data_IF_100247716048
#
_entry.id   IF_100247716048
#
_cell.length_a   1.000
_cell.length_b   1.000
_cell.length_c   1.000
_cell.angle_alpha   90.00
_cell.angle_beta   90.00
_cell.angle_gamma   90.00
#
_symmetry.space_group_name_H-M   'P 1'
#
loop_
_entity.id
_entity.type
_entity.pdbx_description
1 polymer ?
#
# COMPACT_ATOMS: atom_id res chain seq x y z
N UNK A 1 -33.56 45.49 4.65
CA UNK A 1 -33.87 45.47 5.75
C UNK A 1 -34.98 45.05 6.06
N UNK A 2 -34.98 43.74 6.94
CA UNK A 2 -36.06 42.78 7.15
C UNK A 2 -36.05 42.27 8.65
N UNK A 3 -35.90 43.33 10.22
CA UNK A 3 -35.91 42.75 11.18
C UNK A 3 -35.57 41.68 11.58
N UNK A 4 -34.37 41.34 10.97
CA UNK A 4 -33.21 40.56 11.89
C UNK A 4 -31.92 41.55 11.85
N UNK A 5 -32.00 42.42 12.96
CA UNK A 5 -31.30 43.39 13.75
C UNK A 5 -29.70 42.67 14.50
N UNK A 6 -30.51 41.89 15.25
CA UNK A 6 -30.04 41.13 16.48
C UNK A 6 -30.20 39.96 16.05
N UNK A 7 -29.02 38.64 16.38
CA UNK A 7 -29.27 37.24 16.47
C UNK A 7 -27.96 37.13 17.82
N UNK A 8 -28.77 36.28 18.74
CA UNK A 8 -28.25 35.97 19.98
C UNK A 8 -28.26 34.19 20.20
N UNK A 9 -26.56 34.61 20.65
CA UNK A 9 -26.90 33.31 21.11
C UNK A 9 -27.62 32.03 22.14
N UNK A 10 -27.94 31.17 21.88
CA UNK A 10 -28.78 30.59 22.60
C UNK A 10 -28.33 30.08 23.88
N UNK A 11 -28.96 30.80 25.48
CA UNK A 11 -28.32 30.19 26.61
C UNK A 11 -29.01 29.05 27.29
N UNK A 12 -29.31 28.80 28.41
CA UNK A 12 -30.04 28.44 29.31
C UNK A 12 -31.75 28.06 28.90
N UNK A 13 -32.15 26.48 29.23
CA UNK A 13 -33.36 26.64 28.75
C UNK A 13 -34.02 26.23 30.55
N UNK A 14 -35.24 27.02 30.77
CA UNK A 14 -35.51 27.02 32.21
C UNK A 14 -36.73 25.91 32.00
N UNK A 15 -37.09 24.79 32.47
CA UNK A 15 -37.90 23.76 32.36
C UNK A 15 -38.98 23.84 33.59
N UNK A 16 -40.38 24.18 33.16
CA UNK A 16 -41.02 23.96 34.66
C UNK A 16 -42.62 23.40 34.39
N UNK A 17 -42.69 22.69 35.78
CA UNK A 17 -44.24 22.14 35.46
C UNK A 17 -45.22 22.99 36.08
N UNK A 18 -45.17 24.18 36.54
CA UNK A 18 -46.26 25.01 36.48
C UNK A 18 -45.76 26.55 36.25
N UNK A 19 -46.43 27.41 35.83
CA UNK A 19 -45.86 28.83 36.08
C UNK A 19 -46.58 29.79 36.93
N UNK A 20 -45.44 29.41 38.03
CA UNK A 20 -45.76 30.36 39.21
C UNK A 20 -45.10 31.66 38.86
N UNK A 21 -45.09 32.25 37.44
CA UNK A 21 -44.21 33.33 37.36
C UNK A 21 -42.68 33.39 36.92
N UNK A 22 -42.18 32.09 36.48
CA UNK A 22 -41.22 31.33 35.68
C UNK A 22 -40.94 32.23 34.62
N UNK A 23 -41.96 32.20 34.17
CA UNK A 23 -42.31 32.93 32.78
C UNK A 23 -42.14 34.37 32.28
N UNK A 24 -42.48 34.77 33.42
CA UNK A 24 -42.16 36.51 33.26
C UNK A 24 -40.58 36.42 33.93
N UNK A 25 -40.08 36.38 34.90
CA UNK A 25 -38.97 35.88 35.77
C UNK A 25 -37.88 36.19 34.35
N UNK A 26 -37.66 35.22 33.19
CA UNK A 26 -36.63 34.80 33.04
C UNK A 26 -36.79 35.21 31.71
N UNK A 27 -37.84 35.82 30.98
CA UNK A 27 -38.22 35.57 29.54
C UNK A 27 -37.09 37.37 29.22
N UNK A 28 -36.70 38.18 30.27
CA UNK A 28 -35.83 39.12 29.97
C UNK A 28 -34.88 38.81 29.55
N UNK A 29 -33.87 37.97 30.06
CA UNK A 29 -32.77 37.62 29.98
C UNK A 29 -32.24 37.32 28.72
N UNK A 30 -30.98 37.91 28.17
CA UNK A 30 -30.79 37.38 26.81
C UNK A 30 -30.14 35.98 26.33
N UNK A 31 -30.54 35.62 25.84
CA UNK A 31 -30.29 34.38 25.38
C UNK A 31 -30.90 33.20 26.45
N UNK A 32 -31.88 33.56 27.41
CA UNK A 32 -32.76 32.45 28.19
C UNK A 32 -33.75 32.07 27.41
N UNK A 33 -34.25 30.94 27.65
CA UNK A 33 -35.78 30.40 27.14
C UNK A 33 -36.30 29.47 28.20
N UNK A 34 -37.38 29.75 28.30
CA UNK A 34 -38.49 29.02 29.29
C UNK A 34 -39.63 27.83 28.32
N UNK A 35 -39.71 26.71 28.91
CA UNK A 35 -40.43 26.07 28.10
C UNK A 35 -41.10 25.08 29.75
N UNK A 36 -42.79 25.30 29.09
CA UNK A 36 -43.31 23.79 30.07
C UNK A 36 -42.68 22.41 29.72
N UNK A 37 -43.08 21.55 30.72
CA UNK A 37 -42.69 20.31 30.78
C UNK A 37 -43.80 19.67 29.65
N UNK A 38 -44.81 20.05 29.36
CA UNK A 38 -46.05 19.60 28.97
C UNK A 38 -46.10 19.89 27.16
N UNK A 39 -45.43 21.02 27.07
CA UNK A 39 -45.20 20.96 25.94
C UNK A 39 -43.59 21.57 25.55
N UNK A 40 -42.95 20.34 25.78
CA UNK A 40 -41.01 20.52 25.03
C UNK A 40 -41.14 20.42 23.88
N UNK A 41 -40.32 21.92 23.09
CA UNK A 41 -40.39 21.74 21.42
C UNK A 41 -38.98 21.44 21.45
N UNK A 42 -38.57 20.34 20.55
CA UNK A 42 -37.27 19.88 20.10
C UNK A 42 -36.67 21.29 19.53
N UNK A 43 -37.51 22.37 18.74
CA UNK A 43 -36.25 23.21 18.30
C UNK A 43 -35.69 23.99 19.30
N UNK A 44 -36.20 24.93 20.78
CA UNK A 44 -35.80 24.81 21.94
C UNK A 44 -34.68 23.95 22.48
N UNK A 45 -34.47 22.55 22.65
CA UNK A 45 -33.90 21.44 23.32
C UNK A 45 -32.74 21.48 22.55
N UNK A 46 -32.72 21.23 21.19
CA UNK A 46 -31.51 21.12 19.68
C UNK A 46 -31.76 22.36 18.65
N UNK A 47 -31.18 23.74 19.24
CA UNK A 47 -31.29 24.54 18.15
C UNK A 47 -30.26 24.71 17.40
N UNK A 48 -30.94 24.66 16.14
CA UNK A 48 -30.15 24.05 14.97
C UNK A 48 -29.68 22.49 14.71
N UNK A 49 -30.16 21.84 15.23
CA UNK A 49 -29.88 20.07 15.26
C UNK A 49 -29.07 19.67 16.29
N UNK A 50 -28.57 20.73 16.68
CA UNK A 50 -26.98 19.92 18.08
C UNK A 50 -27.88 19.58 19.31
N UNK A 51 -27.43 18.64 19.81
CA UNK A 51 -27.79 17.67 20.76
C UNK A 51 -27.01 18.55 22.55
N UNK A 52 -28.19 18.50 23.14
CA UNK A 52 -26.97 18.50 24.48
C UNK A 52 -27.08 20.00 24.55
N UNK A 53 -28.63 20.76 24.53
CA UNK A 53 -28.53 22.20 25.49
C UNK A 53 -28.35 22.42 27.11
N UNK A 54 -27.66 23.58 27.70
CA UNK A 54 -27.83 23.20 28.90
C UNK A 54 -29.67 23.85 29.22
N UNK A 55 -30.25 22.45 30.26
CA UNK A 55 -31.36 22.74 30.62
C UNK A 55 -31.52 23.25 32.42
N UNK A 56 -32.42 23.51 32.67
CA UNK A 56 -32.25 23.61 34.14
C UNK A 56 -34.20 23.11 34.54
N UNK A 57 -33.79 21.95 34.96
CA UNK A 57 -34.85 21.38 35.23
C UNK A 57 -35.63 22.38 37.26
N UNK A 58 -36.98 22.54 37.12
CA UNK A 58 -37.49 22.15 38.42
C UNK A 58 -37.79 21.31 38.75
N UNK A 59 -37.57 21.16 40.12
CA UNK A 59 -38.20 19.55 40.48
C UNK A 59 -39.53 18.67 40.13
N UNK A 60 -40.70 19.77 40.45
CA UNK A 60 -42.39 19.53 39.65
C UNK A 60 -41.61 18.92 38.21
N UNK A 61 -41.29 20.15 37.18
CA UNK A 61 -40.79 19.70 36.08
C UNK A 61 -40.04 18.06 35.70
N UNK A 62 -38.88 17.59 36.21
CA UNK A 62 -38.31 16.65 36.72
C UNK A 62 -39.12 15.23 36.99
N UNK A 63 -40.17 15.35 37.86
CA UNK A 63 -40.84 14.43 38.66
C UNK A 63 -42.02 13.84 37.32
N UNK A 64 -42.61 14.66 36.39
CA UNK A 64 -43.70 14.61 35.70
C UNK A 64 -42.81 13.96 34.21
N UNK A 65 -41.74 14.05 33.72
CA UNK A 65 -41.05 13.70 32.69
C UNK A 65 -41.08 12.23 32.74
N UNK A 66 -41.82 11.07 33.44
CA UNK A 66 -41.74 10.00 33.79
C UNK A 66 -43.00 9.92 33.23
N UNK A 67 -43.89 10.77 33.73
CA UNK A 67 -45.21 10.34 33.35
C UNK A 67 -45.80 10.64 32.06
N UNK A 68 -45.31 11.51 31.05
CA UNK A 68 -45.28 11.62 29.74
C UNK A 68 -44.45 10.62 28.70
N UNK A 69 -43.52 10.42 29.37
CA UNK A 69 -42.41 9.68 28.61
C UNK A 69 -42.77 7.80 28.74
N UNK A 70 -43.38 7.55 30.50
CA UNK A 70 -42.69 6.62 30.44
C UNK A 70 -41.18 6.11 30.96
N UNK A 71 -41.07 4.77 31.34
CA UNK A 71 -39.76 4.25 31.63
C UNK A 71 -39.41 3.01 30.72
N UNK A 72 -38.30 2.67 30.53
CA UNK A 72 -37.68 1.19 29.54
C UNK A 72 -39.14 0.16 29.59
N UNK A 73 -39.46 -0.09 31.16
CA UNK A 73 -40.60 -0.69 31.32
C UNK A 73 -42.02 -0.27 31.30
N UNK A 74 -42.11 1.13 31.54
CA UNK A 74 -43.67 0.99 31.62
C UNK A 74 -44.01 1.98 30.47
N UNK A 75 -45.16 2.05 30.04
CA UNK A 75 -45.73 2.81 28.81
C UNK A 75 -45.90 4.46 29.32
N UNK A 76 -46.27 5.43 28.52
CA UNK A 76 -46.04 6.31 29.13
C UNK A 76 -48.02 6.46 29.62
N UNK A 77 -48.40 7.63 30.34
CA UNK A 77 -49.35 7.83 31.14
C UNK A 77 -49.86 8.99 30.52
N UNK A 78 -49.43 9.99 29.69
CA UNK A 78 -49.78 11.12 28.69
C UNK A 78 -50.57 11.12 27.25
N UNK A 79 -48.94 10.41 26.78
CA UNK A 79 -49.20 9.75 25.08
C UNK A 79 -49.61 8.43 25.16
N UNK A 80 -50.63 8.40 24.76
CA UNK A 80 -51.81 7.04 24.37
C UNK A 80 -50.23 6.16 23.77
N UNK A 81 -50.48 5.06 23.66
CA UNK A 81 -49.64 4.16 23.51
C UNK A 81 -48.33 4.05 22.67
N UNK A 82 -47.51 5.63 23.80
CA UNK A 82 -45.95 5.67 23.83
C UNK A 82 -45.49 5.02 24.34
N UNK A 83 -43.97 4.39 23.63
CA UNK A 83 -43.05 3.74 24.54
C UNK A 83 -41.87 4.30 24.14
N UNK A 84 -41.09 4.33 25.22
CA UNK A 84 -39.22 5.25 25.11
C UNK A 84 -39.29 3.97 23.56
N UNK A 85 -38.53 4.67 22.69
CA UNK A 85 -37.62 3.66 21.82
C UNK A 85 -36.73 2.88 22.34
N UNK A 86 -36.35 1.65 21.86
CA UNK A 86 -35.50 0.84 22.51
C UNK A 86 -34.38 0.95 21.58
N UNK A 87 -33.00 1.09 22.21
CA UNK A 87 -31.74 0.74 21.45
C UNK A 87 -31.53 -0.49 21.00
N UNK A 88 -30.71 0.01 19.80
CA UNK A 88 -29.58 -1.57 19.05
C UNK A 88 -29.20 -2.44 19.81
N UNK A 89 -28.38 -1.45 21.23
CA UNK A 89 -27.27 -1.94 22.03
C UNK A 89 -27.77 -2.23 23.14
N UNK A 90 -27.74 -3.49 23.79
CA UNK A 90 -28.52 -2.81 25.69
C UNK A 90 -27.06 -1.90 26.03
N UNK A 91 -25.64 -2.45 25.89
CA UNK A 91 -24.34 -1.82 26.64
C UNK A 91 -24.08 -0.44 25.38
N UNK A 92 -23.71 0.40 25.30
CA UNK A 92 -23.30 1.29 24.35
C UNK A 92 -21.78 0.98 24.18
N UNK A 93 -21.10 0.99 25.71
CA UNK A 93 -19.48 0.61 25.59
C UNK A 93 -18.95 -0.92 25.29
N UNK A 94 -18.83 -0.46 23.51
CA UNK A 94 -18.10 -1.59 23.05
C UNK A 94 -16.67 -1.85 23.50
N UNK A 95 -16.15 -0.72 24.07
CA UNK A 95 -14.62 -1.19 24.40
C UNK A 95 -14.32 -1.92 25.72
N UNK A 96 -15.18 -1.84 26.45
CA UNK A 96 -15.77 -2.92 27.62
C UNK A 96 -16.12 -4.36 27.05
N UNK A 97 -17.08 -4.64 26.28
CA UNK A 97 -17.06 -5.70 25.39
C UNK A 97 -16.52 -6.35 25.02
N UNK A 98 -15.71 -5.74 24.02
CA UNK A 98 -14.02 -6.55 23.50
C UNK A 98 -13.40 -7.20 24.24
N UNK A 99 -13.34 -6.05 25.43
CA UNK A 99 -11.96 -6.18 26.35
C UNK A 99 -12.48 -7.12 27.66
N UNK A 100 -13.38 -7.87 27.50
CA UNK A 100 -14.05 -8.81 28.53
C UNK A 100 -13.70 -10.44 28.19
N UNK A 101 -13.81 -11.08 29.56
CA UNK A 101 -12.90 -12.40 29.13
C UNK A 101 -13.42 -13.02 28.09
N UNK A 102 -14.41 -13.20 28.04
CA UNK A 102 -15.63 -14.46 27.37
C UNK A 102 -15.21 -13.98 25.82
N UNK A 103 -15.10 -12.78 25.36
CA UNK A 103 -14.73 -12.34 24.11
C UNK A 103 -13.02 -12.52 24.30
N UNK A 104 -12.22 -12.25 24.67
CA UNK A 104 -11.26 -12.17 24.23
C UNK A 104 -10.07 -13.61 24.42
N UNK A 105 -10.92 -14.55 25.67
CA UNK A 105 -10.94 -15.71 24.98
C UNK A 105 -11.02 -16.67 24.12
N UNK A 106 -11.69 -16.35 23.45
CA UNK A 106 -11.82 -16.78 22.21
C UNK A 106 -11.14 -16.02 20.77
N UNK A 107 -11.16 -14.94 20.91
CA UNK A 107 -10.36 -13.99 20.28
C UNK A 107 -8.85 -14.52 20.20
N UNK A 108 -8.54 -14.57 18.51
CA UNK A 108 -7.32 -15.32 17.97
C UNK A 108 -6.74 -13.76 18.50
N UNK A 109 -5.16 -14.30 18.69
CA UNK A 109 -3.88 -13.34 18.56
C UNK A 109 -3.80 -12.82 17.91
N UNK A 110 -3.58 -11.46 18.11
CA UNK A 110 -3.96 -10.36 16.52
C UNK A 110 -2.43 -11.22 15.86
N UNK A 111 -3.09 -10.82 14.71
CA UNK A 111 -2.23 -11.70 13.91
C UNK A 111 -0.66 -10.16 13.86
N UNK A 112 0.65 -10.83 13.91
CA UNK A 112 1.48 -9.96 13.94
C UNK A 112 1.56 -8.93 13.08
N UNK A 113 1.15 -7.83 13.16
CA UNK A 113 1.13 -6.89 12.40
C UNK A 113 1.97 -7.63 10.80
N UNK A 114 1.22 -7.83 9.81
CA UNK A 114 1.49 -7.36 8.31
C UNK A 114 2.68 -6.72 8.42
N UNK A 115 3.60 -6.60 8.46
CA UNK A 115 4.74 -5.77 8.36
C UNK A 115 5.09 -5.81 6.78
N UNK A 116 3.88 -4.87 6.59
CA UNK A 116 3.97 -4.34 4.97
C UNK A 116 5.14 -4.06 5.19
N UNK A 117 6.34 -4.98 5.03
CA UNK A 117 7.62 -5.04 5.11
C UNK A 117 7.80 -3.63 3.70
N UNK A 118 7.23 -2.49 4.15
CA UNK A 118 7.69 -1.23 3.14
C UNK A 118 8.92 -1.75 1.84
N UNK A 119 8.39 -2.26 1.06
CA UNK A 119 8.61 -2.85 -0.29
C UNK A 119 10.41 -2.43 -0.12
N UNK A 120 11.58 -3.35 0.34
CA UNK A 120 12.79 -3.44 0.68
C UNK A 120 13.01 -2.60 -0.64
N UNK A 121 13.57 -1.50 -0.89
CA UNK A 121 14.27 -1.17 -2.87
C UNK A 121 15.21 -2.69 -2.99
N UNK A 122 14.38 -3.27 -4.10
CA UNK A 122 14.72 -4.02 -4.69
C UNK A 122 16.43 -3.91 -5.31
N UNK A 123 17.24 -4.87 -4.45
CA UNK A 123 18.53 -4.93 -5.08
C UNK A 123 18.84 -5.66 -6.20
N UNK A 124 19.86 -5.20 -7.19
CA UNK A 124 20.04 -6.15 -8.66
C UNK A 124 21.08 -7.20 -7.64
N UNK A 125 20.86 -8.20 -7.93
CA UNK A 125 21.42 -9.32 -7.99
C UNK A 125 22.85 -9.38 -8.81
N UNK A 126 22.90 -9.15 -10.03
CA UNK A 126 23.99 -9.30 -10.98
C UNK A 126 25.34 -8.43 -10.63
N UNK A 127 24.97 -7.00 -9.97
CA UNK A 127 25.60 -6.22 -9.32
C UNK A 127 26.25 -6.62 -7.84
N UNK A 128 24.96 -6.89 -7.17
CA UNK A 128 25.26 -7.05 -5.56
C UNK A 128 25.11 -8.59 -5.18
N UNK A 129 26.57 -8.65 -4.54
CA UNK A 129 27.16 -10.17 -4.13
C UNK A 129 25.77 -11.06 -3.56
N UNK A 130 26.02 -10.27 -2.33
CA UNK A 130 25.19 -10.60 -1.25
C UNK A 130 23.13 -11.24 -1.49
N UNK A 131 23.10 -10.30 -2.96
CA UNK A 131 21.57 -10.65 -3.12
C UNK A 131 21.84 -11.81 -3.94
N UNK A 132 22.94 -11.87 -4.70
CA UNK A 132 23.18 -12.83 -5.74
C UNK A 132 23.25 -14.65 -5.07
N UNK A 133 24.30 -14.49 -4.04
CA UNK A 133 24.42 -15.33 -2.88
C UNK A 133 23.05 -15.98 -2.18
N UNK A 134 22.24 -14.95 -1.76
CA UNK A 134 20.89 -15.40 -1.26
C UNK A 134 20.12 -16.31 -2.38
N UNK A 135 20.19 -15.77 -3.51
CA UNK A 135 19.24 -16.24 -4.75
C UNK A 135 19.99 -17.87 -5.23
N UNK A 136 21.34 -17.60 -5.14
CA UNK A 136 22.34 -18.78 -5.81
C UNK A 136 23.53 -19.55 -4.92
N UNK A 137 23.06 -20.02 -3.90
CA UNK A 137 24.31 -20.26 -2.80
C UNK A 137 25.87 -20.90 -3.65
N UNK A 138 25.76 -21.19 -4.75
CA UNK A 138 26.81 -21.46 -5.42
C UNK A 138 27.50 -20.32 -6.19
N UNK A 139 26.96 -19.30 -5.99
CA UNK A 139 27.58 -18.31 -6.55
C UNK A 139 28.72 -17.54 -6.55
N UNK A 140 29.23 -17.82 -4.99
CA UNK A 140 30.07 -17.53 -4.17
C UNK A 140 31.65 -18.33 -4.79
N UNK A 141 31.07 -19.79 -4.22
CA UNK A 141 32.07 -20.89 -5.05
C UNK A 141 32.49 -20.46 -6.63
N UNK A 142 31.69 -20.55 -7.54
CA UNK A 142 32.03 -20.11 -9.15
C UNK A 142 32.35 -18.68 -9.27
N UNK A 143 32.12 -17.96 -8.38
CA UNK A 143 32.70 -16.74 -8.48
C UNK A 143 34.48 -16.68 -7.88
N UNK A 144 34.65 -17.24 -6.59
CA UNK A 144 35.85 -18.16 -6.70
C UNK A 144 36.92 -18.54 -7.39
N UNK A 145 36.18 -19.72 -8.28
CA UNK A 145 37.06 -20.37 -8.90
C UNK A 145 37.05 -20.08 -10.32
N UNK A 146 36.65 -18.89 -10.59
CA UNK A 146 36.83 -17.97 -11.45
C UNK A 146 37.99 -17.14 -11.56
N UNK A 147 37.98 -16.59 -10.36
CA UNK A 147 38.78 -15.29 -9.56
C UNK A 147 40.50 -16.43 -9.66
N UNK A 148 40.31 -17.59 -9.36
CA UNK A 148 41.96 -18.11 -9.18
C UNK A 148 42.54 -18.87 -10.63
N UNK A 149 41.22 -19.10 -11.33
CA UNK A 149 41.59 -19.85 -12.96
C UNK A 149 41.83 -18.35 -13.40
N UNK A 150 41.30 -17.34 -13.52
CA UNK A 150 41.82 -16.68 -13.76
C UNK A 150 43.43 -15.82 -13.65
N UNK A 151 43.53 -15.71 -12.20
CA UNK A 151 45.03 -15.62 -11.92
C UNK A 151 45.94 -16.30 -12.45
N UNK A 152 45.86 -17.97 -12.15
CA UNK A 152 46.73 -18.78 -13.26
C UNK A 152 47.00 -18.66 -14.56
N UNK A 153 45.96 -17.95 -15.32
CA UNK A 153 45.98 -17.91 -16.74
C UNK A 153 46.64 -16.75 -17.14
N UNK A 154 46.85 -16.00 -15.98
CA UNK A 154 47.53 -14.43 -15.65
C UNK A 154 49.15 -14.26 -15.91
N UNK A 155 49.47 -15.54 -14.86
CA UNK A 155 50.66 -15.64 -14.72
C UNK A 155 51.09 -16.55 -15.94
N UNK A 156 50.59 -17.63 -16.51
CA UNK A 156 51.06 -18.21 -17.45
C UNK A 156 50.80 -17.61 -18.97
N UNK A 157 50.04 -16.76 -18.88
CA UNK A 157 50.51 -15.47 -19.75
C UNK A 157 51.52 -15.00 -19.63
N UNK A 158 51.77 -14.19 -18.72
CA UNK A 158 52.81 -13.37 -18.32
C UNK A 158 54.04 -14.17 -18.80
N UNK A 159 54.43 -15.51 -18.54
CA UNK A 159 55.47 -16.26 -18.75
C UNK A 159 55.82 -16.55 -19.94
N UNK A 160 54.20 -16.84 -21.07
CA UNK A 160 54.65 -17.29 -22.02
C UNK A 160 55.23 -15.77 -22.78
N UNK A 161 54.17 -14.56 -22.04
CA UNK A 161 54.67 -13.30 -22.91
C UNK A 161 56.62 -13.00 -22.40
N UNK A 162 57.17 -13.19 -21.38
CA UNK A 162 58.18 -13.66 -21.17
C UNK A 162 59.32 -13.97 -21.69
N UNK A 163 58.97 -15.23 -22.31
CA UNK A 163 59.63 -16.08 -23.48
C UNK A 163 59.47 -15.88 -24.56
N UNK A 164 58.46 -15.15 -24.95
CA UNK A 164 58.31 -14.75 -26.55
C UNK A 164 59.35 -13.50 -26.50
N UNK A 165 59.27 -12.43 -25.45
CA UNK A 165 59.95 -11.17 -25.31
C UNK A 165 61.27 -11.72 -25.33
N UNK A 166 62.15 -12.51 -24.85
CA UNK A 166 63.19 -13.31 -24.82
C UNK A 166 63.83 -14.50 -26.28
N UNK A 167 62.67 -14.30 -26.92
CA UNK A 167 63.27 -14.79 -28.58
C UNK A 167 62.99 -16.21 -28.82
N UNK A 168 62.16 -16.71 -27.57
CA UNK A 168 62.15 -18.41 -27.55
C UNK A 168 61.18 -18.77 -27.98
N UNK A 169 60.86 -19.81 -28.94
CA UNK A 169 59.81 -20.21 -29.31
C UNK A 169 58.88 -20.67 -28.58
N UNK A 170 57.48 -19.68 -27.89
CA UNK A 170 56.73 -20.57 -27.50
C UNK A 170 55.38 -21.34 -28.48
N UNK A 171 55.81 -22.64 -28.09
CA UNK A 171 54.75 -23.77 -29.31
C UNK A 171 53.32 -23.08 -28.92
N UNK A 172 53.07 -22.18 -29.85
CA UNK A 172 51.97 -23.02 -30.85
C UNK A 172 52.13 -24.18 -31.23
N UNK A 173 51.33 -24.96 -30.92
CA UNK A 173 51.96 -26.29 -31.44
C UNK A 173 51.31 -25.88 -33.53
N UNK A 174 52.77 -26.21 -34.45
CA UNK A 174 52.76 -25.83 -35.95
C UNK A 174 51.21 -26.53 -36.04
N UNK A 175 50.30 -26.30 -36.78
CA UNK A 175 48.95 -26.67 -37.28
C UNK A 175 49.40 -27.88 -37.66
N UNK A 176 48.39 -29.07 -37.49
CA UNK A 176 49.01 -30.68 -38.08
C UNK A 176 49.43 -29.99 -40.31
N UNK A 177 49.69 -31.57 -40.37
CA UNK A 177 50.00 -30.89 -41.61
C UNK A 177 48.77 -30.92 -42.83
N UNK A 178 47.96 -32.03 -42.43
CA UNK A 178 46.72 -31.52 -43.09
C UNK A 178 45.79 -30.38 -42.70
N UNK A 179 45.74 -29.71 -41.81
CA UNK A 179 45.11 -28.78 -41.60
C UNK A 179 46.10 -27.39 -42.41
N UNK A 180 47.24 -27.48 -42.40
CA UNK A 180 47.87 -26.77 -43.36
C UNK A 180 47.87 -26.90 -45.19
N UNK A 181 47.52 -28.21 -45.04
CA UNK A 181 46.92 -28.62 -46.63
C UNK A 181 45.71 -27.99 -47.01
N UNK A 182 44.77 -28.24 -45.82
CA UNK A 182 43.53 -27.29 -46.75
C UNK A 182 43.89 -25.78 -46.54
N UNK A 183 44.57 -25.22 -45.74
CA UNK A 183 44.67 -23.95 -45.59
C UNK A 183 45.36 -23.71 -47.08
N UNK A 184 46.26 -24.28 -47.22
CA UNK A 184 47.07 -23.89 -48.44
C UNK A 184 46.55 -24.18 -49.73
N UNK A 185 45.21 -25.37 -49.97
CA UNK A 185 44.05 -25.37 -50.59
C UNK A 185 43.05 -23.82 -51.04
N UNK A 186 42.88 -23.86 -49.75
CA UNK A 186 42.06 -22.81 -49.87
C UNK A 186 42.31 -21.17 -50.24
N UNK A 187 43.54 -21.15 -49.90
CA UNK A 187 44.25 -20.11 -50.17
C UNK A 187 44.57 -19.33 -51.91
N UNK A 188 45.05 -21.06 -52.12
CA UNK A 188 45.33 -21.34 -53.99
C UNK A 188 44.24 -20.98 -54.64
N UNK A 189 42.55 -21.46 -54.09
CA UNK A 189 41.75 -21.43 -54.78
C UNK A 189 41.30 -19.97 -55.08
N UNK A 190 41.12 -19.32 -53.58
CA UNK A 190 40.99 -17.58 -53.99
C UNK A 190 41.87 -16.90 -54.32
N UNK A 191 43.03 -17.12 -54.89
CA UNK A 191 43.73 -16.47 -55.76
C UNK A 191 43.54 -17.13 -57.68
N UNK A 192 42.65 -18.25 -57.71
CA UNK A 192 42.25 -18.71 -58.80
C UNK A 192 41.08 -17.74 -59.15
N UNK A 193 40.67 -17.50 -58.35
CA UNK A 193 38.92 -17.09 -58.11
C UNK A 193 38.82 -15.44 -58.39
N UNK A 194 40.29 -14.93 -58.85
CA UNK A 194 40.47 -13.43 -59.34
C UNK A 194 41.09 -13.86 -60.64
N UNK A 195 41.60 -14.83 -61.44
CA UNK A 195 41.85 -14.76 -63.05
C UNK A 195 40.59 -14.99 -63.34
N UNK A 196 39.33 -15.40 -62.87
CA UNK A 196 38.00 -15.67 -63.66
C UNK A 196 38.68 -17.30 -64.85
N UNK A 197 39.30 -18.40 -64.37
CA UNK A 197 39.26 -19.38 -64.84
C UNK A 197 39.39 -20.80 -64.42
N UNK A 198 38.40 -21.62 -64.67
CA UNK A 198 37.98 -22.69 -63.83
C UNK A 198 36.79 -23.64 -64.36
N UNK A 199 36.70 -24.69 -63.82
CA UNK A 199 35.20 -25.10 -64.48
C UNK A 199 33.93 -24.57 -64.42
N UNK A 200 33.77 -24.23 -63.34
CA UNK A 200 32.95 -22.58 -62.92
C UNK A 200 32.55 -21.98 -63.71
N UNK A 201 33.06 -21.04 -63.89
CA UNK A 201 33.83 -20.19 -65.37
C UNK A 201 33.83 -20.48 -66.27
N UNK A 202 34.25 -21.43 -67.22
CA UNK A 202 33.85 -22.08 -68.31
C UNK A 202 32.31 -22.20 -68.80
N UNK A 203 31.00 -21.74 -68.01
CA UNK A 203 29.93 -21.79 -68.28
C UNK A 203 29.57 -20.62 -68.59
N UNK A 204 30.59 -19.30 -68.63
CA UNK A 204 30.25 -18.21 -69.57
C UNK A 204 30.14 -17.91 -71.01
N UNK A 205 31.73 -18.56 -71.36
CA UNK A 205 31.35 -18.86 -72.88
C UNK A 205 30.46 -19.24 -73.59
N UNK A 206 29.61 -20.27 -72.72
CA UNK A 206 28.97 -21.17 -73.01
C UNK A 206 27.45 -20.58 -72.95
N UNK A 207 27.21 -19.38 -72.66
CA UNK A 207 26.33 -18.57 -72.30
C UNK A 207 26.32 -17.32 -73.33
N UNK A 208 27.19 -16.98 -73.84
CA UNK A 208 27.51 -16.18 -74.94
C UNK A 208 27.69 -16.55 -76.48
N UNK A 209 27.21 -18.21 -76.54
CA UNK A 209 26.61 -18.72 -77.74
C UNK A 209 27.97 -18.57 -79.11
N UNK A 210 29.14 -18.38 -78.66
CA UNK A 210 30.43 -18.57 -79.52
C UNK A 210 30.95 -19.41 -79.42
N UNK A 211 30.52 -20.75 -79.42
CA UNK A 211 31.67 -22.11 -79.94
C UNK A 211 30.48 -22.99 -80.01
N UNK A 212 30.61 -23.30 -81.28
CA UNK A 212 30.16 -24.53 -81.97
C UNK A 212 31.20 -25.50 -82.21
#
# INVERSE_FOLDING_TARGET
>A
MRNRRYVLRKGPLVVYGADHGISKAFRNLPGVEVASVDALNLLQLAPGGHLGRFVIFTKSAFDRLDKIFGTTTTESEVKKGYKLPRACMTNADVTRLINSDEVQSVVNAPKAPANAKHYALKKNPLKNLGAMIKLNPQAASARRSAILLSERRAKERAERLAKLRAGQPTGAAKRSKAQQAIAKKFYGQLVVDSEYQGQDYEVFDKWLGTAQ
#
